data_IF_514565126935
#
_entry.id   IF_514565126935
#
_cell.length_a   1.000
_cell.length_b   1.000
_cell.length_c   1.000
_cell.angle_alpha   90.00
_cell.angle_beta   90.00
_cell.angle_gamma   90.00
#
_symmetry.space_group_name_H-M   'P 1'
#
loop_
_entity.id
_entity.type
_entity.pdbx_description
1 polymer ?
#
# COMPACT_ATOMS: atom_id res chain seq x y z
N UNK A 1 -53.14 -18.53 17.53
CA UNK A 1 -52.46 -19.52 17.16
C UNK A 1 -50.89 -19.39 18.05
N UNK A 2 -50.83 -18.19 18.64
CA UNK A 2 -49.72 -17.92 19.19
C UNK A 2 -49.46 -18.47 20.87
N UNK A 3 -50.38 -18.36 21.04
CA UNK A 3 -50.13 -18.50 22.94
C UNK A 3 -49.71 -19.74 23.44
N UNK A 4 -50.06 -21.07 22.59
CA UNK A 4 -49.76 -22.42 23.16
C UNK A 4 -47.90 -22.40 22.38
N UNK A 5 -47.56 -22.18 21.23
CA UNK A 5 -46.10 -21.58 20.91
C UNK A 5 -45.55 -21.08 21.59
N UNK A 6 -45.54 -19.82 22.47
CA UNK A 6 -45.22 -18.91 23.32
C UNK A 6 -44.82 -19.51 24.90
N UNK A 7 -46.70 -20.17 25.36
CA UNK A 7 -46.24 -21.17 26.65
C UNK A 7 -44.78 -22.10 26.42
N UNK A 8 -45.06 -23.13 25.21
CA UNK A 8 -44.14 -24.17 24.67
C UNK A 8 -42.91 -23.38 24.80
N UNK A 9 -42.34 -22.63 23.88
CA UNK A 9 -41.04 -21.60 24.24
C UNK A 9 -40.47 -21.42 25.51
N UNK A 10 -41.41 -20.58 26.68
CA UNK A 10 -41.61 -20.80 27.83
C UNK A 10 -40.88 -21.89 28.73
N UNK A 11 -41.50 -22.80 28.45
CA UNK A 11 -41.21 -23.74 29.57
C UNK A 11 -40.10 -24.99 28.99
N UNK A 12 -40.03 -24.66 27.80
CA UNK A 12 -38.42 -25.07 27.48
C UNK A 12 -37.69 -24.20 27.92
N UNK A 13 -37.69 -22.84 28.17
CA UNK A 13 -36.38 -21.82 28.10
C UNK A 13 -36.12 -22.37 29.98
N UNK A 14 -37.41 -22.13 30.79
CA UNK A 14 -37.61 -22.80 32.02
C UNK A 14 -36.38 -23.75 32.44
N UNK A 15 -36.52 -25.04 31.63
CA UNK A 15 -36.10 -26.25 31.88
C UNK A 15 -34.61 -26.10 31.82
N UNK A 16 -34.05 -25.10 31.02
CA UNK A 16 -32.85 -24.88 30.22
C UNK A 16 -32.19 -23.51 31.07
N UNK A 17 -32.34 -22.73 31.65
CA UNK A 17 -31.99 -21.80 32.71
C UNK A 17 -31.39 -22.60 33.25
N UNK A 18 -29.89 -21.81 33.40
CA UNK A 18 -29.19 -22.26 35.04
C UNK A 18 -28.78 -21.07 36.03
N UNK A 19 -29.06 -21.48 37.14
CA UNK A 19 -28.86 -20.59 38.23
C UNK A 19 -28.02 -19.53 38.40
N UNK A 20 -26.95 -20.01 37.47
CA UNK A 20 -25.61 -19.52 37.71
C UNK A 20 -25.38 -18.13 36.78
N UNK A 21 -25.26 -16.69 37.54
CA UNK A 21 -25.68 -15.64 36.94
C UNK A 21 -24.41 -15.51 36.24
N UNK A 22 -23.40 -16.23 36.00
CA UNK A 22 -21.99 -15.75 35.27
C UNK A 22 -21.85 -16.78 33.59
N UNK A 23 -22.75 -16.51 32.84
CA UNK A 23 -22.58 -16.76 31.69
C UNK A 23 -21.93 -15.35 31.10
N UNK A 24 -20.75 -15.29 30.82
CA UNK A 24 -19.52 -14.69 30.33
C UNK A 24 -19.55 -14.95 28.86
N UNK A 25 -19.81 -16.44 28.26
CA UNK A 25 -19.94 -15.98 26.63
C UNK A 25 -21.18 -17.00 26.33
N UNK A 26 -21.72 -16.84 25.02
CA UNK A 26 -22.69 -17.88 24.77
C UNK A 26 -22.16 -18.15 23.06
N UNK A 27 -22.95 -18.95 22.61
CA UNK A 27 -22.97 -19.00 21.28
C UNK A 27 -24.53 -19.35 21.07
N UNK A 28 -24.89 -18.48 20.06
CA UNK A 28 -25.94 -18.87 19.65
C UNK A 28 -26.03 -18.99 18.02
N UNK A 29 -27.49 -20.53 17.84
CA UNK A 29 -27.48 -20.98 16.39
C UNK A 29 -28.79 -20.60 16.05
N UNK A 30 -28.66 -19.61 14.96
CA UNK A 30 -30.12 -19.27 14.15
C UNK A 30 -30.00 -20.16 12.97
N UNK A 31 -31.64 -20.24 12.80
CA UNK A 31 -32.07 -21.18 11.91
C UNK A 31 -33.81 -20.21 11.37
N UNK A 32 -33.36 -20.25 10.26
CA UNK A 32 -34.63 -19.64 9.18
C UNK A 32 -35.29 -20.15 8.28
N UNK A 33 -36.25 -20.09 7.79
CA UNK A 33 -36.44 -20.85 6.62
C UNK A 33 -35.99 -19.77 5.48
N UNK A 34 -36.11 -20.50 4.37
CA UNK A 34 -34.99 -20.00 3.17
C UNK A 34 -36.21 -19.09 2.36
N UNK A 35 -35.35 -18.39 1.30
CA UNK A 35 -36.20 -17.24 0.74
C UNK A 35 -37.41 -18.00 -0.12
N UNK A 36 -38.57 -17.19 -0.28
CA UNK A 36 -39.86 -17.65 -0.80
C UNK A 36 -40.53 -16.65 -1.72
N UNK A 37 -40.75 -17.89 -3.09
CA UNK A 37 -41.76 -17.12 -3.79
C UNK A 37 -42.26 -17.64 -3.95
N UNK A 38 -43.42 -17.61 -4.15
CA UNK A 38 -45.16 -17.95 -4.71
C UNK A 38 -45.13 -17.98 -6.16
N UNK A 39 -45.03 -18.59 -7.08
CA UNK A 39 -45.17 -18.59 -8.64
C UNK A 39 -46.87 -18.93 -8.95
N UNK A 40 -47.43 -19.70 -8.25
CA UNK A 40 -48.58 -19.40 -8.80
C UNK A 40 -49.64 -19.16 -8.00
N UNK A 41 -49.35 -18.24 -7.51
CA UNK A 41 -50.18 -16.89 -5.99
C UNK A 41 -49.35 -15.94 -5.74
N UNK A 42 -50.43 -14.81 -5.70
CA UNK A 42 -49.37 -13.50 -5.03
C UNK A 42 -48.63 -13.88 -3.85
N UNK A 43 -47.58 -13.22 -3.17
CA UNK A 43 -46.78 -13.45 -2.17
C UNK A 43 -47.36 -12.73 -1.42
N UNK A 44 -47.82 -13.10 -0.01
CA UNK A 44 -48.82 -12.59 1.20
C UNK A 44 -47.38 -11.46 1.87
N UNK A 45 -48.09 -10.80 3.01
CA UNK A 45 -47.13 -10.15 4.18
C UNK A 45 -45.96 -11.15 4.64
N UNK A 46 -46.57 -12.62 4.85
CA UNK A 46 -45.95 -13.50 5.30
C UNK A 46 -44.77 -14.11 4.31
N UNK A 47 -44.29 -14.44 3.50
CA UNK A 47 -43.40 -14.34 2.53
C UNK A 47 -42.62 -13.07 2.67
N UNK A 48 -43.02 -11.99 2.22
CA UNK A 48 -42.30 -10.84 2.32
C UNK A 48 -41.73 -10.89 4.26
N UNK A 49 -42.28 -10.88 4.87
CA UNK A 49 -41.31 -10.59 6.33
C UNK A 49 -40.30 -12.12 6.50
N UNK A 50 -40.29 -13.28 5.96
CA UNK A 50 -39.38 -14.09 5.70
C UNK A 50 -38.33 -13.75 4.55
N UNK A 51 -38.41 -13.18 3.41
CA UNK A 51 -37.58 -12.93 3.09
C UNK A 51 -36.74 -11.67 3.01
N UNK A 52 -37.47 -10.59 3.60
CA UNK A 52 -36.98 -9.75 4.70
C UNK A 52 -36.03 -9.96 5.88
N UNK A 53 -36.29 -10.50 6.29
CA UNK A 53 -35.31 -11.57 7.73
C UNK A 53 -34.30 -11.98 6.82
N UNK A 54 -34.28 -13.21 5.88
CA UNK A 54 -33.63 -13.57 5.21
C UNK A 54 -32.24 -12.17 4.60
N UNK A 55 -32.74 -11.13 3.70
CA UNK A 55 -32.19 -9.97 3.48
C UNK A 55 -31.37 -8.90 4.50
N UNK A 56 -32.06 -9.14 5.73
CA UNK A 56 -31.22 -8.37 6.89
C UNK A 56 -29.95 -9.60 6.92
N UNK A 57 -30.29 -10.51 7.34
CA UNK A 57 -28.95 -11.72 7.65
C UNK A 57 -27.89 -11.74 6.49
N UNK A 58 -28.44 -11.59 5.19
CA UNK A 58 -27.58 -11.30 4.43
C UNK A 58 -26.43 -10.28 4.14
N UNK A 59 -27.02 -9.33 4.51
CA UNK A 59 -26.49 -8.05 4.71
C UNK A 59 -25.69 -7.86 5.58
N UNK A 60 -26.19 -8.48 6.73
CA UNK A 60 -25.37 -8.48 8.43
C UNK A 60 -24.12 -9.46 8.13
N UNK A 61 -24.40 -10.59 7.56
CA UNK A 61 -23.22 -11.35 6.59
C UNK A 61 -22.24 -10.63 5.89
N UNK A 62 -23.00 -9.98 4.98
CA UNK A 62 -21.62 -9.33 4.06
C UNK A 62 -20.85 -8.23 4.85
N UNK A 63 -21.48 -7.53 5.63
CA UNK A 63 -21.10 -6.02 6.20
C UNK A 63 -19.79 -6.81 6.94
N UNK A 64 -20.19 -7.93 7.79
CA UNK A 64 -19.54 -8.09 8.41
C UNK A 64 -18.45 -8.53 8.29
N UNK A 65 -18.07 -9.44 6.83
CA UNK A 65 -17.09 -9.96 6.26
C UNK A 65 -16.29 -9.24 5.40
N UNK A 66 -16.68 -8.11 4.66
CA UNK A 66 -16.22 -6.93 3.82
C UNK A 66 -16.15 -5.87 4.43
N UNK A 67 -16.66 -4.99 5.32
CA UNK A 67 -16.72 -4.20 5.97
C UNK A 67 -15.75 -4.20 7.36
N UNK A 68 -15.84 -5.26 7.96
CA UNK A 68 -14.64 -5.34 9.46
C UNK A 68 -13.30 -5.53 9.24
N UNK A 69 -12.80 -5.73 8.14
CA UNK A 69 -11.51 -5.99 7.55
C UNK A 69 -10.70 -4.33 7.43
N UNK A 70 -11.77 -3.82 6.52
CA UNK A 70 -11.54 -2.22 6.15
C UNK A 70 -11.19 -1.55 7.11
N UNK A 71 -12.26 -1.79 8.21
CA UNK A 71 -12.20 -0.58 9.51
C UNK A 71 -10.96 -1.24 10.52
N UNK A 72 -10.81 -2.63 10.55
CA UNK A 72 -9.38 -2.96 11.44
C UNK A 72 -7.80 -2.69 10.48
N UNK A 73 -7.99 -2.26 9.30
CA UNK A 73 -7.09 -2.11 8.22
C UNK A 73 -6.92 -0.20 8.60
N UNK A 74 -8.09 0.35 8.64
CA UNK A 74 -7.52 1.74 9.40
C UNK A 74 -7.65 2.06 10.46
N UNK A 75 -7.68 1.28 11.16
CA UNK A 75 -7.23 0.83 12.42
C UNK A 75 -5.72 0.51 12.77
N UNK A 76 -5.49 -0.05 12.14
CA UNK A 76 -3.81 -0.27 12.22
C UNK A 76 -2.70 0.69 12.12
N UNK A 77 -2.13 1.03 12.76
CA UNK A 77 -1.17 2.34 12.91
C UNK A 77 -0.17 2.37 11.90
N UNK A 78 -0.53 1.48 10.62
CA UNK A 78 0.39 1.70 9.99
C UNK A 78 -0.20 2.57 8.29
N UNK A 79 0.87 3.43 7.98
CA UNK A 79 0.42 3.73 6.84
C UNK A 79 0.50 2.45 5.60
N UNK A 80 -0.63 2.44 4.46
CA UNK A 80 -0.58 1.61 3.59
C UNK A 80 -1.42 2.33 1.93
N UNK A 81 -0.84 1.65 1.44
CA UNK A 81 -1.57 2.17 0.07
C UNK A 81 -1.45 1.13 -1.33
N UNK A 82 -2.48 1.10 -2.14
CA UNK A 82 -2.72 0.18 -2.77
C UNK A 82 -2.52 0.56 -4.26
N UNK A 83 -1.82 -0.41 -5.02
CA UNK A 83 -1.19 -0.43 -6.22
C UNK A 83 -2.07 -1.10 -7.30
N UNK A 84 -2.61 -0.97 -8.72
CA UNK A 84 -3.77 -1.28 -9.64
C UNK A 84 -2.53 -1.54 -10.62
N UNK A 85 -2.00 -2.95 -9.85
CA UNK A 85 -1.16 -3.43 -11.00
C UNK A 85 -2.04 -4.79 -12.19
N UNK A 86 -1.02 -4.73 -13.72
CA UNK A 86 -1.75 -5.66 -14.67
C UNK A 86 -2.88 -7.10 -14.34
N UNK A 87 -2.44 -7.63 -13.26
CA UNK A 87 -2.83 -9.29 -12.73
C UNK A 87 -3.53 -8.74 -11.76
N UNK A 88 -4.04 -7.56 -10.58
CA UNK A 88 -4.85 -7.01 -9.74
C UNK A 88 -4.26 -6.11 -8.76
N UNK A 89 -5.37 -5.52 -8.42
CA UNK A 89 -4.69 -4.31 -7.12
C UNK A 89 -3.91 -5.38 -5.86
N UNK A 90 -3.03 -4.73 -5.58
CA UNK A 90 -2.21 -5.39 -4.44
C UNK A 90 -1.60 -4.44 -3.92
N UNK A 91 -1.81 -4.78 -2.10
CA UNK A 91 -1.92 -3.55 -0.97
C UNK A 91 -0.39 -3.69 -0.48
N UNK A 92 -0.21 -2.57 -0.55
CA UNK A 92 1.45 -2.66 0.27
C UNK A 92 1.41 -1.80 1.64
N UNK A 93 2.19 -2.23 2.63
CA UNK A 93 2.57 -1.47 3.92
C UNK A 93 3.70 -0.89 3.80
N UNK A 94 3.40 0.59 3.63
CA UNK A 94 4.54 1.71 3.72
C UNK A 94 5.62 1.76 4.82
N UNK A 95 5.50 0.64 5.97
CA UNK A 95 6.25 0.37 7.31
C UNK A 95 7.42 -0.06 6.59
N UNK A 96 8.64 0.50 7.32
CA UNK A 96 9.97 0.31 6.82
C UNK A 96 10.18 0.39 5.57
N UNK A 97 9.09 1.49 4.78
CA UNK A 97 9.80 1.92 3.17
C UNK A 97 10.97 2.41 3.20
N UNK A 98 11.29 3.91 4.07
CA UNK A 98 12.13 4.57 4.06
C UNK A 98 13.59 3.81 4.64
N UNK A 99 13.73 3.19 5.99
CA UNK A 99 14.68 2.16 5.97
C UNK A 99 14.98 1.14 5.28
N UNK A 100 14.73 0.89 4.24
CA UNK A 100 15.25 -0.36 3.34
C UNK A 100 15.09 0.43 2.16
N UNK A 101 14.53 1.42 1.88
CA UNK A 101 15.42 2.18 0.71
C UNK A 101 16.47 3.23 0.88
N UNK A 102 16.75 3.33 2.15
CA UNK A 102 17.87 4.13 2.72
C UNK A 102 19.22 3.23 2.21
N UNK A 103 19.35 1.71 1.92
CA UNK A 103 20.57 1.30 2.02
C UNK A 103 21.59 1.41 2.75
N UNK A 104 21.35 1.27 3.91
CA UNK A 104 21.81 1.52 5.15
C UNK A 104 22.78 0.30 5.66
N UNK A 105 24.13 0.48 5.25
CA UNK A 105 24.63 -0.98 5.67
C UNK A 105 25.28 -0.99 7.10
N UNK A 106 25.84 -2.03 7.85
CA UNK A 106 26.42 -1.78 8.69
C UNK A 106 27.89 -1.31 8.78
N UNK A 107 28.79 -0.09 9.48
CA UNK A 107 29.96 -0.01 9.67
C UNK A 107 30.91 -0.71 9.50
N UNK A 108 30.79 -1.50 10.50
CA UNK A 108 31.60 -2.65 10.43
C UNK A 108 31.94 -3.83 9.25
N UNK A 109 31.52 -3.63 8.27
CA UNK A 109 30.87 -4.22 7.45
C UNK A 109 31.98 -3.59 6.14
N UNK A 110 31.66 -2.91 6.40
CA UNK A 110 32.23 -1.52 5.05
C UNK A 110 34.02 -1.30 5.70
N UNK A 111 33.94 -1.49 6.85
CA UNK A 111 35.20 -1.15 7.77
C UNK A 111 36.50 -2.79 7.36
N UNK A 112 35.16 -3.79 7.18
CA UNK A 112 36.31 -5.32 7.23
C UNK A 112 36.48 -5.28 5.98
N UNK A 113 35.60 -4.61 5.01
CA UNK A 113 35.97 -5.41 3.19
C UNK A 113 36.64 -4.18 2.71
N UNK A 114 36.57 -3.05 3.47
CA UNK A 114 37.81 -2.03 2.77
C UNK A 114 39.18 -1.70 3.76
N UNK A 115 39.15 -2.28 4.64
CA UNK A 115 40.79 -2.57 5.41
C UNK A 115 40.92 -0.68 6.13
N UNK A 116 41.59 -0.60 7.59
CA UNK A 116 42.03 0.41 8.12
C UNK A 116 43.11 0.50 7.72
N UNK A 117 43.56 1.78 7.63
CA UNK A 117 44.37 2.33 7.21
C UNK A 117 45.09 3.35 8.17
N UNK A 118 45.39 2.61 8.87
CA UNK A 118 46.40 3.13 10.22
C UNK A 118 46.72 2.09 11.23
N UNK A 119 48.23 1.86 11.04
CA UNK A 119 49.20 1.58 12.18
C UNK A 119 48.88 0.30 13.13
N UNK A 120 49.62 -0.67 12.12
CA UNK A 120 49.97 -1.91 13.05
C UNK A 120 51.09 -2.46 12.00
N UNK A 121 51.85 -2.10 12.30
CA UNK A 121 53.30 -3.28 11.72
C UNK A 121 53.43 -4.56 12.85
N UNK A 122 52.71 -5.80 11.90
CA UNK A 122 52.75 -7.00 11.93
C UNK A 122 51.66 -7.78 11.55
N UNK A 123 51.93 -8.91 10.92
CA UNK A 123 51.23 -9.37 9.80
C UNK A 123 49.63 -9.85 10.34
N UNK A 124 48.97 -9.45 9.20
CA UNK A 124 47.42 -10.17 8.95
C UNK A 124 46.33 -8.97 9.17
N UNK A 125 46.12 -8.30 9.81
CA UNK A 125 44.90 -7.68 10.44
C UNK A 125 43.71 -6.32 10.08
N UNK A 126 45.28 -6.06 9.10
CA UNK A 126 44.39 -4.70 8.84
C UNK A 126 43.99 -4.45 7.55
N UNK A 127 44.37 -5.67 6.38
CA UNK A 127 44.14 -5.46 4.69
C UNK A 127 43.11 -5.74 4.11
N UNK A 128 41.84 -5.34 4.89
CA UNK A 128 40.36 -5.30 4.10
C UNK A 128 40.08 -6.89 3.35
N UNK A 129 39.31 -6.55 2.19
CA UNK A 129 39.80 -7.81 1.33
C UNK A 129 40.72 -7.85 0.39
N UNK A 130 41.05 -9.15 -0.09
CA UNK A 130 42.51 -9.48 -0.84
C UNK A 130 41.65 -9.33 -2.18
N UNK A 131 40.66 -9.34 -2.84
CA UNK A 131 39.93 -9.43 -3.88
C UNK A 131 39.38 -7.88 -4.06
N UNK A 132 40.74 -7.09 -5.00
CA UNK A 132 40.42 -5.94 -5.76
C UNK A 132 39.03 -5.44 -5.82
N UNK A 133 38.47 -6.36 -6.46
CA UNK A 133 36.87 -6.31 -6.69
C UNK A 133 36.15 -5.97 -5.96
N UNK A 134 36.16 -6.29 -4.51
CA UNK A 134 35.79 -6.41 -3.27
C UNK A 134 35.65 -5.31 -2.67
N UNK A 135 37.15 -4.78 -2.74
CA UNK A 135 37.11 -3.94 -2.01
C UNK A 135 36.72 -2.21 -3.33
N UNK A 136 36.25 -2.75 -4.05
CA UNK A 136 36.14 -1.49 -5.10
C UNK A 136 34.93 -1.20 -5.11
N UNK A 137 33.93 -2.42 -4.48
CA UNK A 137 32.26 -2.31 -4.07
C UNK A 137 32.22 -1.84 -3.27
N UNK A 138 33.43 -1.61 -1.94
CA UNK A 138 33.21 -1.04 -0.71
C UNK A 138 34.18 0.55 -0.67
N UNK A 139 34.71 0.97 -1.54
CA UNK A 139 35.69 2.56 -1.68
C UNK A 139 34.60 3.52 -1.41
N UNK A 140 35.13 4.33 -0.86
CA UNK A 140 34.50 5.62 -0.89
C UNK A 140 33.48 6.23 -1.82
N UNK A 141 34.02 5.92 -3.36
CA UNK A 141 33.47 6.22 -4.19
C UNK A 141 31.63 5.30 -4.48
N UNK A 142 31.74 4.44 -4.02
CA UNK A 142 30.62 3.03 -4.43
C UNK A 142 30.04 3.20 -2.97
N UNK A 143 30.31 3.62 -1.38
CA UNK A 143 29.57 3.70 -0.53
C UNK A 143 29.55 5.13 0.15
N UNK A 144 28.75 6.00 0.78
CA UNK A 144 29.08 6.75 1.50
C UNK A 144 29.33 6.43 2.88
N UNK A 145 30.11 7.07 3.49
CA UNK A 145 30.28 6.80 4.78
C UNK A 145 30.68 8.37 5.72
N UNK A 146 30.09 8.16 7.29
CA UNK A 146 29.93 8.96 8.01
C UNK A 146 30.87 8.36 9.34
N UNK A 147 31.97 9.59 9.80
CA UNK A 147 33.14 8.93 10.44
C UNK A 147 32.49 9.90 12.21
N UNK A 148 33.36 9.29 12.83
CA UNK A 148 33.38 9.88 14.28
C UNK A 148 33.78 11.48 14.77
N UNK A 149 33.46 12.34 15.14
CA UNK A 149 34.01 14.02 15.12
C UNK A 149 35.00 13.41 15.78
N UNK A 150 35.44 12.29 16.95
CA UNK A 150 36.90 12.56 17.25
C UNK A 150 37.50 11.80 17.25
N UNK A 151 37.19 10.35 15.76
CA UNK A 151 38.20 9.53 15.26
C UNK A 151 37.63 9.36 13.88
N UNK A 152 38.61 9.58 13.09
CA UNK A 152 38.27 10.05 11.35
C UNK A 152 38.42 8.60 10.82
N UNK A 153 38.71 7.79 11.58
CA UNK A 153 39.16 6.16 10.92
C UNK A 153 37.83 5.48 11.41
N UNK A 154 37.26 5.91 12.71
CA UNK A 154 36.10 5.25 12.70
C UNK A 154 34.49 5.36 12.13
N UNK A 155 34.22 4.71 11.30
CA UNK A 155 32.54 4.58 10.64
C UNK A 155 31.88 4.49 11.74
N UNK A 156 30.63 5.43 11.57
CA UNK A 156 29.26 5.58 12.34
C UNK A 156 28.39 5.01 12.20
N UNK A 157 28.61 4.99 10.77
CA UNK A 157 27.46 5.01 9.39
C UNK A 157 27.58 4.75 8.44
N UNK A 158 27.25 4.07 7.25
CA UNK A 158 27.14 4.26 5.94
C UNK A 158 26.05 3.38 4.67
N UNK A 159 26.06 4.54 3.92
CA UNK A 159 25.16 4.33 2.94
C UNK A 159 25.21 4.50 1.31
N UNK A 160 24.31 2.99 0.63
CA UNK A 160 24.45 3.21 -0.54
C UNK A 160 24.27 4.55 -1.21
N UNK A 161 24.47 5.07 -2.11
CA UNK A 161 24.63 6.39 -2.28
C UNK A 161 22.93 6.12 -3.61
N UNK A 162 21.94 6.76 -3.41
CA UNK A 162 20.52 6.59 -3.93
C UNK A 162 20.85 7.56 -5.19
N UNK A 163 21.69 8.22 -6.02
CA UNK A 163 21.43 8.87 -6.96
C UNK A 163 21.51 6.88 -8.25
N UNK A 164 20.87 7.11 -9.28
CA UNK A 164 20.99 6.39 -9.71
C UNK A 164 21.78 6.21 -10.74
N UNK A 165 22.29 5.61 -11.26
CA UNK A 165 23.54 5.04 -11.63
C UNK A 165 24.04 5.54 -13.14
N UNK A 166 22.41 5.46 -13.59
CA UNK A 166 22.26 6.02 -15.07
C UNK A 166 20.77 6.96 -15.02
N UNK A 167 22.00 7.84 -15.89
CA UNK A 167 20.69 9.41 -16.37
C UNK A 167 19.71 8.94 -16.52
N UNK A 168 18.21 9.27 -16.25
CA UNK A 168 17.16 9.14 -17.19
C UNK A 168 17.34 8.81 -18.84
N UNK A 169 16.88 7.88 -19.11
CA UNK A 169 16.93 8.16 -20.50
C UNK A 169 15.86 8.56 -21.20
N UNK A 170 16.30 9.25 -21.87
CA UNK A 170 15.38 10.79 -22.56
C UNK A 170 14.50 9.85 -23.73
N UNK A 171 13.52 9.49 -23.60
CA UNK A 171 12.45 9.32 -24.93
C UNK A 171 12.64 10.38 -26.28
N UNK A 172 13.45 10.56 -26.60
CA UNK A 172 13.28 10.83 -28.13
C UNK A 172 12.65 10.86 -28.74
N UNK A 173 11.17 12.19 -28.72
CA UNK A 173 9.85 12.04 -29.34
C UNK A 173 10.30 11.52 -30.83
N UNK A 174 10.42 10.42 -31.01
CA UNK A 174 10.71 10.48 -32.77
C UNK A 174 10.76 8.81 -32.55
N UNK A 175 9.70 7.77 -33.19
CA UNK A 175 10.36 6.40 -33.95
C UNK A 175 9.86 5.32 -32.70
N UNK A 176 8.79 4.82 -32.31
CA UNK A 176 8.02 3.38 -32.50
C UNK A 176 7.00 3.42 -33.22
N UNK A 177 6.45 3.51 -34.32
CA UNK A 177 5.10 3.05 -34.96
C UNK A 177 5.17 1.31 -34.81
N UNK A 178 3.76 1.41 -33.44
CA UNK A 178 3.37 -0.16 -33.35
C UNK A 178 2.77 -0.44 -34.23
N UNK A 179 3.37 -1.01 -34.97
CA UNK A 179 2.30 -1.95 -36.28
C UNK A 179 1.35 -2.59 -35.70
N UNK A 180 -0.26 -2.29 -36.17
CA UNK A 180 -1.34 -2.42 -36.55
C UNK A 180 -1.53 -3.81 -36.94
N UNK A 181 -2.27 -5.07 -36.13
CA UNK A 181 -2.50 -6.00 -36.53
C UNK A 181 -3.37 -6.01 -37.40
N UNK A 182 -3.22 -6.76 -39.11
CA UNK A 182 -4.00 -7.23 -40.05
C UNK A 182 -5.10 -6.48 -39.99
N UNK A 183 -5.95 -5.75 -40.70
CA UNK A 183 -7.38 -5.48 -41.76
C UNK A 183 -6.23 -5.35 -42.90
N UNK A 184 -7.29 -5.64 -43.74
CA UNK A 184 -7.19 -6.30 -45.23
C UNK A 184 -7.71 -5.03 -46.03
N UNK A 185 -7.03 -4.23 -47.32
CA UNK A 185 -7.10 -3.96 -48.26
C UNK A 185 -7.19 -2.18 -48.59
N UNK A 186 -6.41 -2.01 -49.95
CA UNK A 186 -6.41 -0.96 -50.77
C UNK A 186 -5.31 0.42 -50.31
N UNK A 187 -4.43 0.24 -51.24
CA UNK A 187 -4.00 1.75 -51.94
C UNK A 187 -3.00 2.24 -51.29
N UNK A 188 -2.16 2.40 -52.66
CA UNK A 188 -0.65 3.37 -52.49
C UNK A 188 -1.28 4.45 -52.53
N UNK A 189 -0.72 5.49 -52.02
CA UNK A 189 1.01 6.49 -51.98
C UNK A 189 1.02 7.07 -50.92
N UNK A 190 3.24 7.29 -51.40
CA UNK A 190 3.75 8.06 -50.71
C UNK A 190 4.23 9.44 -51.28
N UNK A 191 4.08 10.02 -50.23
CA UNK A 191 4.47 11.69 -50.55
C UNK A 191 4.91 12.41 -49.57
N UNK A 192 5.81 13.13 -49.16
CA UNK A 192 5.64 14.79 -48.73
C UNK A 192 5.99 14.83 -47.43
N UNK A 193 7.26 15.21 -47.07
CA UNK A 193 8.00 15.83 -45.69
C UNK A 193 7.72 17.32 -45.96
N UNK A 194 6.50 18.07 -45.24
CA UNK A 194 6.47 19.28 -45.05
C UNK A 194 6.37 19.82 -43.37
N UNK A 195 6.98 20.42 -43.24
CA UNK A 195 7.00 21.33 -41.94
C UNK A 195 6.30 22.13 -41.95
N UNK A 196 4.83 21.96 -41.15
CA UNK A 196 4.42 23.57 -40.80
C UNK A 196 3.72 23.99 -39.77
N UNK A 197 4.06 24.53 -38.34
CA UNK A 197 3.76 24.83 -37.06
C UNK A 197 2.73 25.54 -36.75
N UNK A 198 1.75 25.19 -36.15
CA UNK A 198 0.31 25.70 -35.70
C UNK A 198 -0.07 24.58 -34.57
N UNK A 199 -0.25 25.03 -33.31
CA UNK A 199 -1.17 24.90 -32.38
C UNK A 199 -2.85 24.58 -32.72
N UNK A 200 -3.05 22.56 -33.06
CA UNK A 200 -4.54 22.62 -32.72
C UNK A 200 -4.97 22.35 -31.47
N UNK A 201 -5.52 23.09 -30.90
CA UNK A 201 -6.25 22.74 -29.61
C UNK A 201 -7.22 21.38 -29.75
N UNK A 202 -7.04 20.27 -29.74
CA UNK A 202 -8.29 19.44 -29.07
C UNK A 202 -7.05 17.76 -29.47
N UNK A 203 -7.11 17.87 -28.27
CA UNK A 203 -6.57 16.30 -27.65
C UNK A 203 -7.13 15.78 -26.53
N UNK A 204 -7.71 14.71 -26.26
CA UNK A 204 -8.18 14.60 -24.92
C UNK A 204 -7.01 14.16 -23.92
N UNK A 205 -7.44 15.06 -22.72
CA UNK A 205 -6.35 14.82 -21.30
C UNK A 205 -5.92 13.34 -21.50
N UNK A 206 -4.97 13.18 -21.14
CA UNK A 206 -3.99 11.62 -20.37
C UNK A 206 -4.05 11.95 -18.93
N UNK A 207 -4.10 11.39 -18.45
CA UNK A 207 -4.44 11.29 -17.16
C UNK A 207 -3.05 10.30 -16.12
N UNK A 208 -1.72 11.14 -16.75
CA UNK A 208 -0.53 11.11 -16.49
C UNK A 208 0.11 12.83 -15.94
N UNK A 209 -0.79 13.66 -16.53
CA UNK A 209 -0.27 15.40 -16.36
C UNK A 209 -0.92 16.11 -14.94
N UNK A 210 -1.77 14.87 -14.23
CA UNK A 210 -2.09 15.93 -13.45
C UNK A 210 -1.70 15.94 -11.89
N UNK A 211 -0.67 14.71 -11.79
CA UNK A 211 0.14 14.75 -10.25
C UNK A 211 1.60 15.55 -9.98
N UNK A 212 1.41 16.94 -10.96
CA UNK A 212 2.81 17.99 -10.85
C UNK A 212 1.70 18.90 -9.88
N UNK A 213 0.87 19.16 -9.46
CA UNK A 213 0.42 20.03 -8.63
C UNK A 213 0.22 19.49 -7.08
N UNK A 214 0.72 18.14 -6.67
CA UNK A 214 0.64 17.93 -5.61
C UNK A 214 1.84 18.09 -4.53
N UNK A 215 3.21 18.69 -5.33
CA UNK A 215 4.43 18.60 -4.90
C UNK A 215 4.60 20.10 -4.26
N UNK A 216 3.78 21.23 -4.17
CA UNK A 216 3.68 22.32 -3.79
C UNK A 216 3.83 22.39 -2.07
N UNK A 217 4.67 21.98 -1.57
CA UNK A 217 4.85 21.86 0.00
C UNK A 217 4.28 23.88 0.33
N UNK A 218 3.29 24.41 0.12
CA UNK A 218 3.42 25.25 1.09
C UNK A 218 2.92 25.96 2.16
N UNK A 219 3.88 25.90 3.33
CA UNK A 219 4.08 26.24 4.51
C UNK A 219 2.89 26.61 5.50
N UNK A 220 2.67 25.36 6.12
CA UNK A 220 1.68 25.34 7.10
C UNK A 220 2.45 25.87 8.59
N UNK A 221 1.66 26.84 8.51
CA UNK A 221 2.72 27.83 9.31
C UNK A 221 2.78 27.35 11.07
N UNK A 222 3.66 27.30 11.58
CA UNK A 222 3.73 26.76 13.43
C UNK A 222 2.52 26.79 14.03
N UNK A 223 2.20 25.81 14.93
CA UNK A 223 0.78 25.85 15.46
C UNK A 223 1.22 26.33 16.90
N UNK A 224 2.56 27.00 17.42
CA UNK A 224 2.77 27.65 18.46
C UNK A 224 3.39 28.94 18.62
N UNK A 225 1.90 29.66 18.44
CA UNK A 225 2.50 31.27 18.56
C UNK A 225 1.52 31.56 20.27
N UNK A 226 2.41 31.84 20.72
CA UNK A 226 2.31 32.25 22.49
C UNK A 226 0.78 33.53 22.49
N UNK A 227 -0.13 33.67 22.98
CA UNK A 227 -1.78 34.65 22.35
C UNK A 227 -0.65 35.72 23.39
N UNK A 228 -0.09 36.67 22.75
CA UNK A 228 -0.16 37.99 23.55
C UNK A 228 -1.40 38.81 23.87
N UNK A 229 -1.89 38.98 25.05
CA UNK A 229 -2.63 40.06 25.46
C UNK A 229 -2.88 41.31 25.29
N UNK A 230 -3.38 41.97 24.84
CA UNK A 230 -4.35 43.12 24.45
C UNK A 230 -5.34 43.37 25.22
N UNK A 231 -4.36 44.55 26.60
CA UNK A 231 -5.34 46.01 27.20
C UNK A 231 -5.31 46.58 26.25
N UNK A 232 -6.67 47.44 26.24
CA UNK A 232 -7.00 48.91 26.68
C UNK A 232 -8.30 49.07 25.68
#
# INVERSE_FOLDING_TARGET
MSTKIAWLSEHINQRLRREDFKIQTFVGLVDLPGPQNMTNRPNSLDQFCINFANERLQNFVQKRLFETHVDEYYRSSFPTFTINHFNSPITYSAEGFLSRNLGALHPNFVSLLRGLSAHVSDGSEGAGSINPFVKGLFSAKAIATQAHPKDEDAIVSAQQPVKPMRAPSTCHKGTIKCMPTLRENAGVEQEGCDDDDSPSSGGTPCVAGEFCAALDIRSIGDPYAPYSSGNV
#
